data_IF_544627306268
#
_entry.id   IF_544627306268
#
_cell.length_a   1.000
_cell.length_b   1.000
_cell.length_c   1.000
_cell.angle_alpha   90.00
_cell.angle_beta   90.00
_cell.angle_gamma   90.00
#
_symmetry.space_group_name_H-M   'P 1'
#
loop_
_entity.id
_entity.type
_entity.pdbx_description
1 polymer ?
#
# COMPACT_ATOMS: atom_id res chain seq x y z
N UNK A 1 25.19 3.85 7.77
CA UNK A 1 24.98 3.07 7.04
C UNK A 1 24.69 3.02 5.70
N UNK A 2 25.34 2.27 4.78
CA UNK A 2 25.15 2.44 3.09
C UNK A 2 23.44 2.41 3.34
N UNK A 3 22.63 3.58 2.44
CA UNK A 3 21.77 3.32 2.12
C UNK A 3 21.82 2.17 0.68
N UNK A 4 21.07 1.03 0.77
CA UNK A 4 21.30 0.18 -0.24
C UNK A 4 20.44 0.90 -1.50
N UNK A 5 21.12 0.55 -2.54
CA UNK A 5 20.69 0.49 -4.05
C UNK A 5 18.93 0.09 -4.00
N UNK A 6 18.03 0.64 -4.09
CA UNK A 6 16.58 0.15 -4.43
C UNK A 6 16.54 -0.80 -5.40
N UNK A 7 16.98 -0.74 -5.94
CA UNK A 7 17.62 -1.62 -7.53
C UNK A 7 18.28 -2.83 -6.95
N UNK A 8 19.51 -2.94 -6.61
CA UNK A 8 19.72 -3.61 -5.91
C UNK A 8 18.92 -4.95 -5.00
N UNK A 9 18.31 -4.21 -3.41
CA UNK A 9 17.51 -4.92 -2.97
C UNK A 9 16.10 -5.52 -3.97
N UNK A 10 15.69 -4.50 -4.75
CA UNK A 10 14.53 -5.51 -5.47
C UNK A 10 14.92 -6.58 -6.13
N UNK A 11 16.31 -6.80 -6.98
CA UNK A 11 17.01 -8.02 -7.61
C UNK A 11 16.92 -8.85 -6.82
N UNK A 12 17.91 -8.59 -5.69
CA UNK A 12 17.99 -10.48 -4.73
C UNK A 12 16.71 -10.14 -4.10
N UNK A 13 15.67 -9.46 -3.79
CA UNK A 13 14.38 -9.93 -3.61
C UNK A 13 13.06 -10.62 -4.68
N UNK A 14 13.85 -10.35 -5.65
CA UNK A 14 12.60 -10.61 -6.98
C UNK A 14 13.06 -11.38 -7.98
N UNK A 15 14.42 -11.58 -8.02
CA UNK A 15 14.83 -12.23 -9.70
C UNK A 15 15.90 -12.92 -8.68
N UNK A 16 16.96 -13.00 -7.94
CA UNK A 16 18.14 -13.74 -7.37
C UNK A 16 17.36 -14.94 -6.90
N UNK A 17 16.40 -15.39 -6.19
CA UNK A 17 15.49 -15.97 -4.98
C UNK A 17 15.34 -17.37 -6.45
N UNK A 18 14.49 -16.57 -7.81
CA UNK A 18 13.91 -17.88 -8.73
C UNK A 18 15.01 -18.03 -9.83
N UNK A 19 16.28 -17.59 -10.18
CA UNK A 19 17.36 -18.02 -10.58
C UNK A 19 16.66 -17.16 -11.83
N UNK A 20 16.13 -15.94 -12.16
CA UNK A 20 15.97 -15.50 -13.15
C UNK A 20 16.86 -14.27 -13.22
N UNK A 21 17.59 -13.48 -14.27
CA UNK A 21 18.56 -12.50 -14.21
C UNK A 21 17.84 -11.55 -15.61
N UNK A 22 18.74 -10.66 -15.67
CA UNK A 22 18.62 -9.64 -17.04
C UNK A 22 18.48 -10.62 -18.38
N UNK A 23 19.25 -11.70 -18.54
CA UNK A 23 18.73 -12.30 -20.09
C UNK A 23 17.46 -12.92 -19.97
N UNK A 24 17.21 -13.49 -19.10
CA UNK A 24 15.48 -14.25 -19.03
C UNK A 24 14.56 -12.76 -19.17
N UNK A 25 14.68 -11.54 -18.84
CA UNK A 25 13.84 -10.70 -19.05
C UNK A 25 14.17 -9.69 -20.16
N UNK A 26 15.60 -9.85 -20.71
CA UNK A 26 15.63 -9.67 -22.32
C UNK A 26 14.89 -10.85 -23.09
N UNK A 27 14.49 -12.04 -22.79
CA UNK A 27 14.35 -12.89 -24.05
C UNK A 27 12.61 -12.83 -24.17
N UNK A 28 12.14 -12.09 -22.32
CA UNK A 28 10.76 -11.80 -22.15
C UNK A 28 10.03 -10.28 -23.13
N UNK A 29 11.39 -9.79 -23.02
CA UNK A 29 10.83 -8.01 -23.80
C UNK A 29 10.74 -8.63 -25.35
N UNK A 30 11.59 -9.54 -25.87
CA UNK A 30 11.92 -9.64 -27.09
C UNK A 30 10.88 -10.68 -27.40
N UNK A 31 9.92 -11.30 -26.48
CA UNK A 31 8.69 -12.23 -27.08
C UNK A 31 7.81 -11.08 -26.75
N UNK A 32 7.30 -9.94 -26.18
CA UNK A 32 6.67 -9.07 -26.25
C UNK A 32 6.77 -8.16 -27.69
N UNK A 33 7.51 -7.58 -27.94
CA UNK A 33 7.80 -6.66 -28.55
C UNK A 33 7.78 -7.28 -30.26
N UNK A 34 7.17 -8.35 -30.29
CA UNK A 34 6.79 -8.87 -31.60
C UNK A 34 5.78 -8.62 -32.61
N UNK A 35 5.20 -8.19 -34.00
CA UNK A 35 4.47 -8.12 -34.23
C UNK A 35 3.95 -6.56 -34.03
N UNK A 36 4.62 -5.52 -34.25
CA UNK A 36 4.01 -4.19 -34.26
C UNK A 36 3.68 -3.73 -32.46
N UNK A 37 4.10 -4.02 -31.93
CA UNK A 37 4.33 -3.33 -30.49
C UNK A 37 4.96 -2.50 -30.33
N UNK A 38 5.07 -1.37 -29.94
CA UNK A 38 5.74 0.05 -29.84
C UNK A 38 5.94 -0.03 -28.74
N UNK A 39 6.06 -0.60 -27.06
CA UNK A 39 6.37 -0.35 -26.15
C UNK A 39 5.90 -1.97 -25.14
N UNK A 40 6.40 -2.72 -24.21
CA UNK A 40 6.32 -3.63 -23.32
C UNK A 40 7.21 -3.00 -22.40
N UNK A 41 6.53 -3.70 -21.16
CA UNK A 41 7.12 -3.65 -19.78
C UNK A 41 7.03 -4.74 -18.76
N UNK A 42 7.59 -5.48 -18.16
CA UNK A 42 7.77 -6.29 -16.83
C UNK A 42 7.49 -5.47 -15.97
N UNK A 43 6.79 -5.81 -15.12
CA UNK A 43 6.47 -5.13 -13.21
C UNK A 43 6.81 -6.12 -12.36
N UNK A 44 7.53 -6.44 -11.69
CA UNK A 44 7.53 -7.63 -10.75
C UNK A 44 7.47 -6.71 -9.46
N UNK A 45 6.27 -7.71 -8.64
CA UNK A 45 6.61 -7.28 -7.01
C UNK A 45 6.44 -8.41 -5.87
N UNK A 46 6.81 -7.86 -5.17
CA UNK A 46 6.44 -8.76 -3.88
C UNK A 46 5.72 -8.21 -2.85
N UNK A 47 5.22 -8.54 -2.13
CA UNK A 47 3.98 -7.44 -1.22
C UNK A 47 4.26 -8.53 0.09
N UNK A 48 4.70 -7.99 1.86
CA UNK A 48 4.82 -8.66 2.61
C UNK A 48 3.55 -7.59 3.39
N UNK A 49 2.03 -8.26 3.95
CA UNK A 49 1.45 -7.41 4.80
C UNK A 49 1.51 -8.21 5.92
N UNK A 50 1.10 -7.12 6.94
CA UNK A 50 0.90 -7.64 8.19
C UNK A 50 -0.02 -6.89 8.97
N UNK A 51 -1.63 -7.61 10.00
CA UNK A 51 -2.02 -6.51 10.19
C UNK A 51 -2.38 -7.38 11.81
N UNK A 52 -2.73 -6.70 12.67
CA UNK A 52 -3.02 -7.24 14.28
C UNK A 52 -4.11 -5.94 14.22
N UNK A 53 -5.53 -6.66 15.59
CA UNK A 53 -6.48 -6.10 15.55
C UNK A 53 -6.31 -6.45 17.63
N UNK A 54 -7.01 -5.72 17.54
CA UNK A 54 -7.66 -5.75 19.05
C UNK A 54 -9.12 -4.91 19.14
N UNK A 55 -9.99 -6.04 20.16
CA UNK A 55 -10.99 -5.83 20.42
C UNK A 55 -11.45 -6.23 21.58
N UNK A 56 -12.06 -5.94 22.66
CA UNK A 56 -12.65 -6.01 23.82
C UNK A 56 -11.29 -6.43 25.00
N UNK A 57 -10.23 -5.83 24.73
CA UNK A 57 -8.84 -5.35 25.40
C UNK A 57 -8.32 -6.41 25.33
N UNK A 58 -8.87 -7.95 24.02
CA UNK A 58 -7.90 -8.62 23.93
C UNK A 58 -7.34 -8.50 22.14
N UNK A 59 -6.34 -8.85 21.99
CA UNK A 59 -6.12 -9.00 20.43
C UNK A 59 -6.52 -10.44 20.22
N UNK A 60 -7.22 -10.13 18.95
CA UNK A 60 -8.52 -11.37 18.19
C UNK A 60 -7.85 -11.67 17.55
N UNK A 61 -6.91 -10.89 16.35
CA UNK A 61 -6.65 -11.65 15.18
C UNK A 61 -4.65 -11.10 14.89
N UNK A 62 -4.29 -11.81 14.28
CA UNK A 62 -2.95 -11.55 13.72
C UNK A 62 -2.97 -11.92 12.45
N UNK A 63 -2.56 -11.41 11.39
CA UNK A 63 -2.47 -12.06 9.97
C UNK A 63 -1.39 -11.54 9.57
N UNK A 64 -0.95 -12.40 8.70
CA UNK A 64 0.30 -12.38 7.61
C UNK A 64 -0.10 -12.53 6.40
N UNK A 65 0.23 -11.88 4.78
CA UNK A 65 0.31 -12.55 3.99
C UNK A 65 1.34 -12.24 3.03
N UNK A 66 1.72 -12.75 2.23
CA UNK A 66 3.03 -13.05 1.26
C UNK A 66 2.07 -12.95 -0.38
N UNK A 67 2.22 -11.69 -0.71
CA UNK A 67 2.02 -11.81 -2.21
C UNK A 67 3.05 -11.44 -3.35
N UNK A 68 3.05 -12.63 -4.28
CA UNK A 68 3.90 -11.83 -5.14
C UNK A 68 3.77 -12.59 -6.93
N UNK A 69 4.29 -11.56 -7.46
CA UNK A 69 3.81 -11.86 -9.02
C UNK A 69 4.55 -11.30 -9.99
N UNK A 70 4.61 -11.04 -11.33
CA UNK A 70 4.98 -10.83 -12.59
C UNK A 70 4.26 -9.69 -13.82
N UNK A 71 3.74 -8.78 -13.66
CA UNK A 71 2.79 -8.42 -14.66
C UNK A 71 3.18 -7.80 -15.96
N UNK A 72 2.78 -7.98 -17.17
CA UNK A 72 3.72 -7.73 -18.44
C UNK A 72 2.51 -7.06 -19.49
N UNK A 73 3.06 -5.81 -19.31
CA UNK A 73 2.14 -5.01 -21.05
C UNK A 73 2.82 -5.08 -22.30
N UNK A 74 2.33 -5.15 -22.74
CA UNK A 74 2.43 -5.19 -24.66
C UNK A 74 0.84 -3.83 -25.10
N UNK A 75 1.99 -2.89 -25.45
CA UNK A 75 1.18 -1.47 -26.35
C UNK A 75 1.34 -1.21 -27.77
N UNK A 76 0.30 -1.15 -28.35
CA UNK A 76 0.25 -0.97 -29.41
C UNK A 76 -1.16 0.32 -30.37
N UNK A 77 -0.23 1.42 -30.70
CA UNK A 77 -1.36 2.77 -30.45
C UNK A 77 -2.10 2.37 -29.04
N UNK A 78 -3.59 2.50 -29.40
CA UNK A 78 -4.60 2.75 -27.95
C UNK A 78 -4.69 1.76 -27.47
N UNK A 79 -3.86 0.43 -28.11
CA UNK A 79 -4.43 -1.07 -28.02
C UNK A 79 -3.02 -1.61 -26.58
N UNK A 80 -3.79 -2.17 -25.44
CA UNK A 80 -2.66 -2.85 -24.14
C UNK A 80 -3.12 -4.08 -24.22
N UNK A 81 -1.91 -4.98 -24.57
CA UNK A 81 -2.28 -6.38 -24.03
C UNK A 81 -1.61 -7.17 -22.75
N UNK A 82 -2.78 -7.24 -21.83
CA UNK A 82 -2.11 -7.75 -20.33
C UNK A 82 -1.85 -9.28 -20.11
N UNK A 83 -1.15 -9.24 -19.18
CA UNK A 83 -1.28 -10.57 -18.55
C UNK A 83 -0.44 -10.62 -17.06
N UNK A 84 -0.57 -12.05 -16.41
CA UNK A 84 0.40 -11.76 -15.18
C UNK A 84 0.22 -12.93 -14.55
N UNK A 85 1.27 -13.58 -13.48
CA UNK A 85 1.26 -15.01 -13.16
C UNK A 85 1.70 -14.38 -11.34
N UNK A 86 0.96 -15.31 -10.16
CA UNK A 86 1.76 -15.00 -8.94
C UNK A 86 2.94 -15.60 -8.86
N UNK A 87 3.54 -16.25 -10.01
CA UNK A 87 4.87 -17.08 -9.74
C UNK A 87 5.59 -16.41 -10.64
N UNK A 88 7.01 -15.58 -9.73
CA UNK A 88 8.08 -14.97 -10.26
C UNK A 88 9.16 -16.21 -10.95
N UNK A 89 8.63 -17.27 -11.93
CA UNK A 89 9.55 -17.74 -12.80
C UNK A 89 9.84 -17.88 -14.29
N UNK A 90 10.67 -18.26 -15.16
CA UNK A 90 11.12 -17.97 -16.65
C UNK A 90 10.13 -18.87 -17.22
N UNK A 91 9.33 -19.98 -17.01
CA UNK A 91 7.99 -20.51 -17.84
C UNK A 91 6.97 -19.75 -17.78
N UNK A 92 6.46 -19.15 -16.89
CA UNK A 92 4.91 -17.81 -16.19
C UNK A 92 5.55 -17.01 -16.80
N UNK A 93 6.94 -16.14 -16.87
CA UNK A 93 6.95 -15.05 -17.48
C UNK A 93 6.87 -15.16 -18.75
N UNK A 94 7.49 -15.92 -19.70
CA UNK A 94 7.30 -16.12 -20.65
C UNK A 94 5.93 -16.70 -21.25
N UNK A 95 5.29 -17.06 -20.46
CA UNK A 95 3.51 -17.60 -21.11
C UNK A 95 3.06 -16.21 -21.06
N UNK A 96 2.98 -15.52 -19.76
CA UNK A 96 2.59 -14.00 -19.80
C UNK A 96 2.78 -13.48 -20.84
N UNK A 97 3.76 -13.06 -21.11
CA UNK A 97 4.50 -12.62 -22.33
C UNK A 97 3.97 -12.91 -23.82
N UNK A 98 3.75 -13.85 -24.31
CA UNK A 98 3.06 -14.51 -25.04
C UNK A 98 1.33 -14.18 -25.05
N UNK A 99 0.85 -14.26 -23.84
CA UNK A 99 -0.26 -13.47 -23.84
C UNK A 99 -1.02 -12.47 -23.58
N UNK A 100 0.07 -11.68 -23.71
CA UNK A 100 0.02 -9.93 -23.46
C UNK A 100 0.30 -9.87 -25.05
N UNK A 101 1.35 -10.23 -26.03
CA UNK A 101 1.60 -10.33 -27.02
C UNK A 101 0.35 -9.97 -27.85
N UNK A 102 -0.72 -11.16 -28.07
CA UNK A 102 -1.85 -11.79 -28.66
C UNK A 102 -2.29 -10.32 -29.37
N UNK A 103 -2.68 -9.07 -28.77
CA UNK A 103 -3.18 -7.95 -28.90
C UNK A 103 -2.67 -6.95 -29.98
N UNK A 104 -1.52 -7.18 -30.26
CA UNK A 104 -1.11 -7.16 -31.64
C UNK A 104 -1.08 -7.94 -33.51
N UNK A 105 -1.07 -7.12 -34.15
CA UNK A 105 -0.93 -7.74 -35.65
C UNK A 105 0.25 -8.26 -35.88
N UNK A 106 0.22 -9.69 -37.09
CA UNK A 106 1.37 -9.52 -37.92
C UNK A 106 1.74 -8.24 -38.39
N UNK A 107 3.16 -8.07 -37.80
CA UNK A 107 3.98 -6.57 -38.08
C UNK A 107 5.83 -6.50 -37.63
N UNK A 108 6.20 -5.54 -38.07
CA UNK A 108 7.46 -5.35 -37.80
C UNK A 108 7.70 -5.98 -35.94
N UNK A 109 9.32 -6.44 -36.25
CA UNK A 109 9.71 -6.93 -35.02
C UNK A 109 10.54 -5.41 -34.17
N UNK A 110 10.31 -4.82 -33.04
CA UNK A 110 10.90 -4.00 -32.25
C UNK A 110 12.32 -4.55 -31.55
N UNK A 111 12.99 -3.90 -31.08
CA UNK A 111 14.32 -4.06 -30.76
C UNK A 111 14.14 -3.51 -29.14
N UNK A 112 14.52 -4.33 -27.93
CA UNK A 112 15.29 -3.90 -26.65
C UNK A 112 15.80 -3.16 -26.90
N UNK A 113 15.92 -1.79 -26.30
CA UNK A 113 16.92 -1.02 -26.25
C UNK A 113 17.76 -1.12 -24.59
N UNK A 114 19.30 -0.64 -24.50
CA UNK A 114 20.09 -1.00 -23.27
C UNK A 114 19.25 -0.68 -22.19
N UNK A 115 19.65 -0.94 -21.18
CA UNK A 115 18.91 -0.95 -19.62
C UNK A 115 19.73 0.20 -19.04
N UNK A 116 18.75 1.13 -18.78
CA UNK A 116 19.16 2.47 -17.90
C UNK A 116 18.63 2.41 -16.53
N UNK A 117 19.48 2.17 -15.19
CA UNK A 117 18.71 2.51 -13.96
C UNK A 117 18.12 4.29 -14.21
N UNK A 118 17.10 4.03 -13.96
CA UNK A 118 16.36 5.81 -13.86
C UNK A 118 15.69 6.03 -12.74
N UNK A 119 17.37 7.76 -12.25
CA UNK A 119 17.64 7.65 -11.12
C UNK A 119 16.09 8.61 -10.34
N UNK A 120 16.24 8.50 -9.30
CA UNK A 120 14.41 8.25 -8.46
C UNK A 120 14.74 8.99 -7.37
N UNK A 121 13.50 10.16 -6.80
CA UNK A 121 13.81 10.78 -5.70
C UNK A 121 13.48 9.57 -4.17
N UNK A 122 14.34 9.91 -3.45
CA UNK A 122 14.21 8.77 -1.95
C UNK A 122 12.81 9.64 -1.32
N UNK A 123 11.97 9.41 -1.79
CA UNK A 123 10.90 10.07 -0.61
C UNK A 123 10.76 9.32 0.79
N UNK A 124 11.14 8.47 1.32
CA UNK A 124 11.21 7.54 1.90
C UNK A 124 11.66 6.51 2.42
N UNK A 125 12.20 5.81 3.36
CA UNK A 125 13.36 4.71 3.75
C UNK A 125 13.22 3.52 3.05
N UNK A 126 14.19 3.11 2.13
CA UNK A 126 13.96 1.28 1.99
C UNK A 126 14.30 0.44 3.20
N UNK A 127 13.19 0.15 3.84
CA UNK A 127 13.18 -0.52 5.03
C UNK A 127 12.21 -1.61 5.16
N UNK A 128 12.12 -2.62 5.55
CA UNK A 128 11.26 -3.37 5.96
C UNK A 128 10.53 -2.88 7.66
N UNK A 129 9.43 -2.31 7.18
CA UNK A 129 8.38 -1.97 8.45
C UNK A 129 7.70 -3.25 9.41
N UNK A 130 7.88 -4.30 8.99
CA UNK A 130 7.40 -5.04 9.79
C UNK A 130 8.05 -5.80 10.90
N UNK A 131 9.87 -5.57 10.47
CA UNK A 131 10.66 -5.47 11.60
C UNK A 131 11.04 -4.54 12.31
N UNK A 132 10.09 -3.58 12.71
CA UNK A 132 11.01 -2.23 12.78
C UNK A 132 10.62 -2.30 14.29
N UNK A 133 9.35 -3.05 14.72
CA UNK A 133 9.29 -3.45 16.03
C UNK A 133 8.97 -4.90 16.74
N UNK A 134 9.06 -5.46 17.45
CA UNK A 134 8.71 -6.76 17.94
C UNK A 134 7.24 -6.98 17.93
N UNK A 135 6.77 -8.41 17.61
CA UNK A 135 5.02 -8.67 18.03
C UNK A 135 4.75 -8.84 18.84
N UNK A 136 5.57 -8.92 20.01
CA UNK A 136 5.13 -8.33 21.70
C UNK A 136 4.89 -6.73 21.79
N UNK A 137 6.02 -5.99 21.63
CA UNK A 137 5.93 -4.50 21.29
C UNK A 137 4.30 -4.28 20.70
N UNK A 138 4.10 -4.44 19.95
CA UNK A 138 2.53 -4.61 18.53
C UNK A 138 1.68 -4.46 19.39
N UNK A 139 1.64 -5.97 20.09
CA UNK A 139 0.37 -6.13 21.12
C UNK A 139 0.58 -4.82 22.30
N UNK A 140 1.71 -5.13 22.57
CA UNK A 140 1.63 -4.16 23.88
C UNK A 140 1.05 -2.88 23.41
N UNK A 141 1.56 -1.94 22.46
CA UNK A 141 0.77 -0.55 21.66
C UNK A 141 -0.80 -0.67 21.36
N UNK A 142 -0.98 -1.95 20.92
CA UNK A 142 -2.49 -2.02 20.80
C UNK A 142 -3.74 -2.27 22.39
N UNK A 143 -2.68 -2.58 23.40
CA UNK A 143 -3.53 -2.59 24.87
C UNK A 143 -3.32 -0.88 25.44
N UNK A 144 -2.16 -0.53 24.89
CA UNK A 144 -1.89 0.93 25.54
C UNK A 144 -2.83 1.68 24.87
N UNK A 145 -3.33 1.88 24.06
CA UNK A 145 -3.89 2.41 23.14
C UNK A 145 -5.87 1.92 23.54
N UNK A 146 -6.29 0.76 23.88
CA UNK A 146 -7.28 0.52 24.77
C UNK A 146 -7.41 1.03 25.79
N UNK A 147 -6.53 0.59 26.88
CA UNK A 147 -6.77 1.39 27.99
C UNK A 147 -7.19 2.79 28.23
N UNK A 148 -5.99 3.45 26.91
CA UNK A 148 -6.04 5.01 27.31
C UNK A 148 -7.18 5.69 26.64
N UNK A 149 -7.68 4.89 25.67
CA UNK A 149 -8.91 5.43 24.74
C UNK A 149 -10.44 4.81 25.99
N UNK A 150 -10.34 4.45 26.65
CA UNK A 150 -11.25 3.84 27.53
C UNK A 150 -11.61 4.52 28.83
N UNK A 151 -9.87 5.23 29.62
CA UNK A 151 -9.76 6.61 30.33
C UNK A 151 -10.77 7.66 29.73
N UNK A 152 -10.17 8.05 28.62
CA UNK A 152 -10.90 8.75 27.87
C UNK A 152 -12.30 9.39 28.39
N UNK A 153 -13.04 8.62 28.23
CA UNK A 153 -14.81 9.01 29.02
C UNK A 153 -15.48 7.71 29.27
N UNK A 154 -16.05 7.74 30.11
CA UNK A 154 -16.76 6.63 30.97
C UNK A 154 -17.96 6.18 30.18
N UNK A 155 -18.29 6.83 29.18
CA UNK A 155 -19.34 6.30 28.00
C UNK A 155 -18.87 5.22 27.26
N UNK A 156 -17.12 5.25 27.20
CA UNK A 156 -16.59 4.15 25.82
C UNK A 156 -17.04 3.27 25.99
N UNK A 157 -17.87 2.32 25.34
CA UNK A 157 -18.72 1.00 25.89
C UNK A 157 -17.42 0.50 24.80
N UNK A 158 -17.06 -0.04 23.92
CA UNK A 158 -16.42 -0.16 22.89
C UNK A 158 -15.24 -0.05 21.93
N UNK A 159 -14.09 -0.20 21.89
CA UNK A 159 -12.43 0.41 21.28
C UNK A 159 -12.49 -0.67 20.28
N UNK A 160 -12.05 -0.79 19.26
CA UNK A 160 -11.23 -1.39 18.31
C UNK A 160 -9.97 -0.72 17.76
N UNK A 161 -8.96 -1.12 17.89
CA UNK A 161 -7.94 -0.90 17.62
C UNK A 161 -7.44 -1.71 16.40
N UNK A 162 -6.35 -1.31 15.30
CA UNK A 162 -5.70 -2.15 14.37
C UNK A 162 -4.62 -1.18 14.16
N UNK A 163 -3.73 -2.20 13.95
CA UNK A 163 -2.28 -2.26 12.96
C UNK A 163 -1.78 -3.07 12.00
N UNK A 164 -1.67 -2.17 10.87
CA UNK A 164 -0.95 -2.86 9.54
C UNK A 164 -0.18 -1.78 8.99
N UNK A 165 0.87 -2.90 8.66
CA UNK A 165 2.27 -2.93 7.87
C UNK A 165 2.69 -3.29 6.63
N UNK A 166 3.02 -2.72 5.77
CA UNK A 166 3.13 -3.78 4.09
C UNK A 166 4.84 -3.02 3.64
N UNK A 167 5.12 -3.80 3.48
CA UNK A 167 6.71 -3.91 2.45
C UNK A 167 6.43 -4.09 1.32
N UNK A 168 6.24 -3.42 0.59
CA UNK A 168 6.10 -3.77 -0.84
C UNK A 168 7.89 -3.43 -1.40
N UNK A 169 8.15 -4.40 -2.74
CA UNK A 169 9.24 -4.18 -3.37
C UNK A 169 8.75 -4.44 -4.93
N UNK A 170 9.19 -3.61 -5.77
CA UNK A 170 8.85 -3.24 -6.85
C UNK A 170 10.01 -3.05 -7.93
N UNK A 171 10.10 -4.30 -8.89
CA UNK A 171 11.15 -4.05 -10.32
C UNK A 171 10.20 -3.85 -11.19
N UNK A 172 10.66 -2.79 -12.43
CA UNK A 172 10.14 -2.46 -13.52
C UNK A 172 11.04 -2.58 -14.54
N UNK A 173 10.57 -3.50 -15.66
CA UNK A 173 11.60 -3.30 -16.75
C UNK A 173 10.91 -3.11 -17.99
N UNK A 174 11.27 -2.03 -18.94
CA UNK A 174 10.67 -1.52 -19.88
C UNK A 174 11.64 -1.27 -21.01
N UNK A 175 10.77 -1.83 -22.33
CA UNK A 175 11.62 -2.13 -23.63
C UNK A 175 12.03 -1.07 -24.41
N UNK A 176 12.24 0.56 -23.81
CA UNK A 176 12.66 1.89 -23.77
C UNK A 176 13.77 1.87 -23.37
N UNK A 177 14.03 0.68 -22.35
CA UNK A 177 15.66 0.13 -21.42
C UNK A 177 15.29 1.13 -19.98
N UNK A 178 13.99 1.29 -19.76
CA UNK A 178 13.88 1.82 -18.29
C UNK A 178 14.15 0.36 -17.37
N UNK A 179 15.17 0.86 -16.37
CA UNK A 179 14.77 0.09 -15.40
C UNK A 179 14.77 0.60 -14.09
N UNK A 180 13.63 0.58 -13.00
CA UNK A 180 13.61 1.45 -11.97
C UNK A 180 12.84 0.42 -10.70
N UNK A 181 13.44 0.58 -9.51
CA UNK A 181 13.09 -0.21 -8.47
C UNK A 181 12.84 0.98 -7.34
N UNK A 182 11.86 0.17 -6.37
CA UNK A 182 11.11 0.49 -5.34
C UNK A 182 11.16 -0.11 -4.01
N UNK A 183 10.98 0.65 -3.26
CA UNK A 183 10.86 -0.45 -1.78
C UNK A 183 9.89 0.76 -1.08
N UNK A 184 8.45 0.32 -0.68
CA UNK A 184 7.68 0.88 -0.07
C UNK A 184 7.22 0.23 1.25
N UNK A 185 7.45 1.19 2.39
CA UNK A 185 6.86 0.66 3.83
C UNK A 185 5.61 1.48 3.40
N UNK A 186 4.61 1.06 4.41
CA UNK A 186 3.77 2.05 4.93
C UNK A 186 3.08 1.63 5.89
N UNK A 187 3.06 2.04 6.71
CA UNK A 187 2.37 1.49 8.31
C UNK A 187 1.16 2.48 8.59
N UNK A 188 -0.15 1.43 9.20
CA UNK A 188 -1.08 2.81 9.49
C UNK A 188 -1.90 1.91 11.51
N UNK A 189 -2.52 2.92 11.80
CA UNK A 189 -3.08 2.85 12.70
C UNK A 189 -4.19 3.24 12.94
N UNK A 190 -5.58 2.50 13.52
CA UNK A 190 -6.81 2.97 13.33
C UNK A 190 -6.95 2.45 14.25
N UNK A 191 -8.17 3.60 15.24
CA UNK A 191 -8.92 3.43 16.46
C UNK A 191 -10.13 4.09 16.35
N UNK A 192 -11.47 3.19 16.27
CA UNK A 192 -12.41 2.93 16.36
C UNK A 192 -12.85 3.02 17.40
N UNK A 193 -13.84 3.95 18.11
CA UNK A 193 -15.01 3.64 19.09
C UNK A 193 -16.63 3.46 19.42
N UNK A 194 -16.80 2.76 19.78
CA UNK A 194 -18.33 3.09 20.34
C UNK A 194 -18.80 3.81 21.55
N UNK A 195 -19.46 4.89 22.04
CA UNK A 195 -19.97 5.50 23.04
C UNK A 195 -21.12 5.24 22.92
N UNK A 196 -21.78 4.76 24.51
CA UNK A 196 -23.33 5.12 24.96
C UNK A 196 -23.88 5.90 26.07
N UNK A 197 -24.88 6.46 26.06
CA UNK A 197 -25.45 7.25 27.20
C UNK A 197 -27.22 6.93 26.80
N UNK A 198 -27.81 6.83 27.87
CA UNK A 198 -29.37 6.37 27.99
C UNK A 198 -29.76 5.27 26.92
N UNK A 199 -28.37 4.58 26.40
CA UNK A 199 -29.57 4.11 25.42
C UNK A 199 -29.48 4.68 23.91
N UNK A 200 -28.64 5.51 23.69
CA UNK A 200 -28.11 6.17 22.65
C UNK A 200 -26.75 5.67 22.54
N UNK A 201 -26.75 4.80 21.32
CA UNK A 201 -25.25 4.71 20.81
C UNK A 201 -24.39 5.23 19.73
N UNK A 202 -23.41 6.09 19.87
CA UNK A 202 -22.85 6.43 18.60
C UNK A 202 -21.10 5.86 18.47
N UNK A 203 -20.46 5.99 17.00
CA UNK A 203 -19.37 5.72 16.81
C UNK A 203 -18.18 6.69 16.66
N UNK A 204 -17.27 6.81 16.41
CA UNK A 204 -15.66 7.53 16.22
C UNK A 204 -15.03 6.96 16.08
N UNK A 205 -13.69 7.73 15.01
CA UNK A 205 -13.11 7.14 14.31
C UNK A 205 -12.06 8.02 14.41
N UNK A 206 -10.50 7.44 14.57
CA UNK A 206 -9.23 8.03 14.14
C UNK A 206 -8.28 7.21 13.88
N UNK A 207 -6.99 7.75 13.17
CA UNK A 207 -6.15 6.99 13.15
C UNK A 207 -5.31 8.16 11.76
N UNK A 208 -4.33 7.13 11.87
CA UNK A 208 -3.34 7.37 10.82
C UNK A 208 -2.21 7.02 10.36
N UNK A 209 -0.86 7.22 9.72
CA UNK A 209 0.57 6.19 9.38
C UNK A 209 1.08 7.37 8.60
N UNK A 210 1.58 6.70 7.92
CA UNK A 210 2.75 7.38 6.46
C UNK A 210 3.57 5.97 5.87
N UNK A 211 4.58 5.96 5.23
CA UNK A 211 6.08 5.37 4.56
C UNK A 211 6.74 5.46 4.92
N UNK A 212 6.95 4.65 6.47
CA UNK A 212 7.90 4.54 7.63
C UNK A 212 7.43 3.64 8.15
N UNK A 213 8.49 3.33 9.50
CA UNK A 213 8.37 1.87 10.53
C UNK A 213 7.44 2.57 11.55
N UNK A 214 7.19 1.08 12.55
CA UNK A 214 5.72 1.32 13.28
C UNK A 214 6.63 1.78 14.46
N UNK A 215 7.68 2.17 14.34
CA UNK A 215 8.33 3.15 15.46
C UNK A 215 8.05 4.50 15.62
N UNK A 216 7.37 4.99 14.15
CA UNK A 216 6.24 6.12 14.03
C UNK A 216 5.07 6.62 15.52
N UNK A 217 4.57 5.46 15.80
CA UNK A 217 3.73 5.16 16.48
C UNK A 217 4.04 5.42 18.02
N UNK A 218 5.24 5.10 18.60
CA UNK A 218 5.68 4.95 19.52
C UNK A 218 6.53 6.34 19.99
N UNK A 219 6.69 7.14 18.99
CA UNK A 219 7.01 8.62 19.01
C UNK A 219 5.82 9.86 19.80
N UNK A 220 6.29 10.40 20.25
CA UNK A 220 5.09 11.18 21.03
C UNK A 220 4.21 10.94 21.64
N UNK A 221 2.81 11.35 22.19
CA UNK A 221 2.33 10.70 22.45
C UNK A 221 0.36 10.36 21.39
N UNK A 222 0.74 10.01 20.07
CA UNK A 222 0.21 9.90 18.80
C UNK A 222 -0.53 8.40 19.32
N UNK A 223 -0.70 7.31 19.36
CA UNK A 223 -1.31 6.72 19.80
C UNK A 223 -2.77 7.11 20.60
N UNK A 224 -2.42 7.27 22.07
CA UNK A 224 -3.34 7.93 22.45
C UNK A 224 -4.22 9.03 22.05
N UNK A 225 -3.40 10.08 21.23
CA UNK A 225 -4.14 11.07 20.29
C UNK A 225 -4.97 10.45 19.24
N UNK A 226 -4.89 9.47 19.07
CA UNK A 226 -5.88 8.66 17.95
C UNK A 226 -6.98 8.24 18.60
N UNK A 227 -6.69 7.58 19.96
CA UNK A 227 -8.01 7.44 20.67
C UNK A 227 -8.44 8.42 21.12
N UNK A 228 -8.34 9.35 21.86
CA UNK A 228 -9.04 11.14 22.08
C UNK A 228 -9.56 11.70 20.63
N UNK A 229 -9.04 11.83 19.80
CA UNK A 229 -9.55 11.82 19.11
C UNK A 229 -10.73 10.83 18.25
N UNK A 230 -10.91 10.20 18.40
CA UNK A 230 -11.96 8.96 18.00
C UNK A 230 -12.76 8.88 19.21
N UNK A 231 -12.32 9.05 20.21
CA UNK A 231 -13.62 9.57 21.37
C UNK A 231 -14.72 10.84 20.99
N UNK A 232 -13.52 11.81 20.91
CA UNK A 232 -14.18 13.26 20.61
C UNK A 232 -15.33 13.19 19.67
N UNK A 233 -14.56 12.69 18.31
CA UNK A 233 -15.35 12.08 17.15
C UNK A 233 -16.84 11.90 17.45
N UNK A 234 -16.87 10.24 17.95
CA UNK A 234 -17.82 9.81 18.69
C UNK A 234 -19.26 10.43 19.37
N UNK A 235 -18.67 11.17 20.62
CA UNK A 235 -19.30 12.21 21.95
C UNK A 235 -20.26 13.43 20.29
N UNK A 236 -19.22 13.89 20.00
CA UNK A 236 -20.13 14.61 18.85
C UNK A 236 -20.98 14.45 18.12
N UNK A 237 -20.78 13.44 18.01
CA UNK A 237 -22.06 12.51 16.62
C UNK A 237 -22.98 12.16 18.27
N UNK A 238 -23.60 11.81 19.38
CA UNK A 238 -23.75 11.41 20.23
C UNK A 238 -25.04 12.77 20.41
N UNK A 239 -24.09 14.24 20.69
CA UNK A 239 -24.92 15.17 20.83
C UNK A 239 -25.31 15.88 19.70
N UNK A 240 -25.26 15.19 18.68
CA UNK A 240 -25.59 15.81 17.39
C UNK A 240 -27.31 15.93 16.63
N UNK A 241 -27.48 16.49 16.35
CA UNK A 241 -28.63 16.87 15.57
C UNK A 241 -29.33 16.82 14.13
N UNK A 242 -30.32 16.52 13.60
CA UNK A 242 -30.26 16.96 12.38
C UNK A 242 -29.70 17.83 11.32
N UNK A 243 -28.88 17.90 10.66
CA UNK A 243 -28.47 19.11 9.57
C UNK A 243 -29.23 19.62 8.51
N UNK A 244 -29.13 20.93 8.68
CA UNK A 244 -30.42 21.61 7.45
C UNK A 244 -30.50 21.10 6.21
N UNK A 245 -31.21 21.32 5.46
CA UNK A 245 -31.61 21.02 4.08
C UNK A 245 -31.63 22.03 3.16
N UNK A 246 -30.79 21.58 1.93
CA UNK A 246 -31.60 22.80 0.91
C UNK A 246 -29.55 23.50 0.42
N UNK A 247 -29.42 24.17 -0.68
CA UNK A 247 -28.04 24.97 -0.86
C UNK A 247 -27.52 25.89 0.30
N UNK A 248 -26.36 25.74 0.13
CA UNK A 248 -26.11 26.70 1.19
C UNK A 248 -24.89 26.59 1.35
N UNK A 249 -23.96 28.22 2.17
CA UNK A 249 -22.59 28.18 2.35
C UNK A 249 -22.17 27.35 3.29
N UNK A 250 -20.58 26.14 2.94
CA UNK A 250 -20.31 25.44 3.25
C UNK A 250 -18.99 25.59 4.01
N UNK A 251 -18.69 25.97 5.14
CA UNK A 251 -16.93 25.73 5.39
C UNK A 251 -16.40 24.80 5.32
N UNK A 252 -15.15 23.95 4.59
CA UNK A 252 -14.42 23.15 5.10
C UNK A 252 -12.98 23.15 6.13
N UNK A 253 -12.83 22.59 6.82
CA UNK A 253 -11.83 22.61 7.59
C UNK A 253 -10.51 22.64 6.43
N UNK A 254 -9.25 22.35 7.27
CA UNK A 254 -8.18 22.22 6.74
C UNK A 254 -8.26 20.38 6.22
N UNK A 255 -6.93 19.29 5.78
CA UNK A 255 -6.82 18.16 6.11
C UNK A 255 -8.01 17.00 5.10
N UNK A 256 -8.83 16.65 6.02
CA UNK A 256 -8.90 15.08 5.03
C UNK A 256 -9.84 16.00 3.90
N UNK A 257 -11.06 16.76 4.56
CA UNK A 257 -12.02 17.76 3.83
C UNK A 257 -11.52 17.85 2.70
N UNK A 258 -10.13 17.51 2.01
CA UNK A 258 -9.83 17.96 0.71
C UNK A 258 -10.59 16.86 0.23
N UNK A 259 -10.96 16.00 0.42
CA UNK A 259 -11.67 15.11 -0.30
C UNK A 259 -12.54 15.97 -1.24
N UNK A 260 -12.78 17.05 -1.12
CA UNK A 260 -13.22 17.74 -2.46
C UNK A 260 -12.68 17.86 -3.86
N UNK A 261 -11.63 18.27 -3.60
CA UNK A 261 -10.49 18.41 -4.58
C UNK A 261 -10.28 17.25 -5.09
N UNK A 262 -10.09 16.01 -4.83
CA UNK A 262 -10.17 15.04 -5.07
C UNK A 262 -11.06 14.38 -5.92
N UNK A 263 -12.47 14.45 -5.57
CA UNK A 263 -13.66 13.97 -6.06
C UNK A 263 -14.06 15.54 -7.37
N UNK A 264 -13.64 16.30 -6.95
CA UNK A 264 -14.73 17.65 -8.32
C UNK A 264 -13.85 17.77 -9.34
N UNK A 265 -12.20 17.59 -8.71
CA UNK A 265 -11.01 17.81 -10.02
C UNK A 265 -10.37 16.74 -10.26
N UNK A 266 -10.17 15.71 -9.13
CA UNK A 266 -9.02 15.14 -9.25
C UNK A 266 -9.10 13.73 -10.12
N UNK A 267 -10.38 13.49 -10.72
CA UNK A 267 -10.63 12.12 -11.13
C UNK A 267 -11.12 12.43 -12.90
N UNK A 268 -11.51 14.07 -13.16
CA UNK A 268 -11.82 14.32 -14.44
C UNK A 268 -10.64 14.81 -15.06
#
# INVERSE_FOLDING_TARGET
MQTENPIDLAKSRLLAPTGLDEQHLDQALNTLLQGGVDTADLYFQVVRHESWSLEDGIVKEGSHSIDQGVGVRAMSGEKTGFAYSDEIVLPALLHASKAASAIARLGQQGQVQAWRAQPGHRLYPAIDPLASITDAEKVQLLKQVDQSTRAADPRVVQVVASLTGVHEVVLVYSSDGALAADVRPLVRMNVSVIVETKGRREQGYSGGGGRCGFGYFLEEDRPAGYGREAVRQALINLDAQPAPAGEMVAVLGPGWPGVLLHEAIGHG
#
